data_IF_716802570731
#
_entry.id   IF_716802570731
#
_cell.length_a   1.000
_cell.length_b   1.000
_cell.length_c   1.000
_cell.angle_alpha   90.00
_cell.angle_beta   90.00
_cell.angle_gamma   90.00
#
_symmetry.space_group_name_H-M   'P 1'
#
loop_
_entity.id
_entity.type
_entity.pdbx_description
1 polymer ?
#
# COMPACT_ATOMS: atom_id res chain seq x y z
N UNK A 1 79.73 -50.95 52.22
CA UNK A 1 79.15 -52.02 51.51
C UNK A 1 77.83 -51.74 51.18
N UNK A 2 77.00 -51.95 49.95
CA UNK A 2 75.71 -52.01 49.91
C UNK A 2 74.40 -52.96 50.55
N UNK A 3 73.69 -52.71 51.16
CA UNK A 3 72.15 -52.47 50.05
C UNK A 3 71.28 -51.80 51.61
N UNK A 4 70.44 -50.61 51.05
CA UNK A 4 68.66 -50.68 50.29
C UNK A 4 67.57 -50.56 51.13
N UNK A 5 67.50 -49.66 51.27
CA UNK A 5 65.81 -48.46 51.39
C UNK A 5 64.62 -50.09 51.64
N UNK A 6 64.33 -49.29 52.82
CA UNK A 6 62.76 -49.50 53.79
C UNK A 6 61.97 -49.27 53.08
N UNK A 7 60.79 -50.20 53.76
CA UNK A 7 59.27 -50.11 53.01
C UNK A 7 58.41 -49.50 54.21
N UNK A 8 57.67 -48.34 54.13
CA UNK A 8 56.18 -48.13 55.10
C UNK A 8 55.74 -47.11 54.16
N UNK A 9 54.54 -47.05 54.47
CA UNK A 9 53.39 -45.95 53.87
C UNK A 9 52.00 -46.53 53.86
N UNK A 10 51.44 -46.32 54.49
CA UNK A 10 50.14 -45.00 55.14
C UNK A 10 48.92 -45.32 54.31
N UNK A 11 48.10 -46.05 55.54
CA UNK A 11 46.82 -45.81 54.69
C UNK A 11 46.14 -44.11 54.00
N UNK A 12 45.14 -43.72 53.26
CA UNK A 12 44.73 -42.75 52.67
C UNK A 12 43.32 -42.59 53.45
N UNK A 13 43.57 -41.33 53.71
CA UNK A 13 42.03 -40.79 54.46
C UNK A 13 41.47 -40.06 53.20
N UNK A 14 40.29 -40.41 52.69
CA UNK A 14 39.11 -39.67 51.71
C UNK A 14 38.92 -38.59 52.12
N UNK A 15 39.27 -37.40 51.91
CA UNK A 15 38.70 -36.65 52.30
C UNK A 15 37.65 -35.97 50.87
N UNK A 16 36.08 -35.67 50.89
CA UNK A 16 35.43 -35.62 50.01
C UNK A 16 35.13 -34.15 49.71
N UNK A 17 35.42 -33.79 48.90
CA UNK A 17 35.25 -32.05 48.67
C UNK A 17 33.54 -31.78 47.66
N UNK A 18 32.69 -31.66 47.97
CA UNK A 18 31.57 -31.14 47.73
C UNK A 18 31.94 -29.69 47.05
N UNK A 19 32.39 -29.12 45.61
CA UNK A 19 32.50 -28.77 45.25
C UNK A 19 30.90 -28.57 43.59
N UNK A 20 29.87 -27.32 44.49
CA UNK A 20 28.34 -27.25 43.64
C UNK A 20 29.04 -26.75 42.66
N UNK A 21 29.28 -27.58 41.46
CA UNK A 21 28.92 -27.16 40.42
C UNK A 21 27.86 -26.20 40.16
N UNK A 22 27.75 -25.04 39.81
CA UNK A 22 26.64 -23.88 39.32
C UNK A 22 26.46 -23.99 37.49
N UNK A 23 25.89 -25.27 37.63
CA UNK A 23 24.96 -25.32 36.01
C UNK A 23 24.72 -23.71 35.89
N UNK A 24 24.95 -22.78 35.06
CA UNK A 24 24.10 -21.58 34.46
C UNK A 24 22.83 -22.78 33.88
N UNK A 25 21.96 -22.19 34.25
CA UNK A 25 20.17 -22.50 34.20
C UNK A 25 20.18 -21.53 33.10
N UNK A 26 20.20 -21.84 31.57
CA UNK A 26 19.66 -21.68 30.52
C UNK A 26 18.41 -21.27 30.98
N UNK A 27 18.03 -20.26 31.16
CA UNK A 27 16.98 -19.55 30.96
C UNK A 27 16.35 -19.84 29.10
N UNK A 28 16.17 -20.40 28.87
CA UNK A 28 15.71 -20.70 27.40
C UNK A 28 14.66 -19.30 27.34
N UNK A 29 14.45 -18.57 27.48
CA UNK A 29 13.63 -17.51 26.89
C UNK A 29 12.87 -18.33 26.11
N UNK A 30 11.40 -18.79 26.46
CA UNK A 30 10.45 -18.95 25.21
C UNK A 30 9.86 -17.71 25.01
N UNK A 31 10.66 -16.81 23.88
CA UNK A 31 9.76 -16.15 23.40
C UNK A 31 8.90 -16.45 22.81
N UNK A 32 7.89 -16.91 22.80
CA UNK A 32 6.34 -16.92 22.14
C UNK A 32 6.58 -16.37 20.83
N UNK A 33 7.33 -17.44 19.52
CA UNK A 33 6.84 -16.48 18.66
C UNK A 33 5.88 -15.53 18.20
N UNK A 34 5.73 -14.33 17.96
CA UNK A 34 4.91 -13.24 17.70
C UNK A 34 3.55 -13.73 17.02
N UNK A 35 2.34 -13.70 17.59
CA UNK A 35 1.31 -14.22 16.92
C UNK A 35 0.32 -13.26 15.95
N UNK A 36 0.86 -13.73 14.79
CA UNK A 36 0.02 -12.97 13.55
C UNK A 36 -1.21 -12.71 14.10
N UNK A 37 -2.04 -11.45 14.24
CA UNK A 37 -3.30 -11.54 14.40
C UNK A 37 -4.10 -11.39 12.75
N UNK A 38 -4.93 -11.43 12.81
CA UNK A 38 -5.85 -11.15 11.30
C UNK A 38 -7.39 -11.19 11.53
N UNK A 39 -7.56 -10.59 11.38
CA UNK A 39 -9.18 -9.81 11.03
C UNK A 39 -9.64 -8.98 9.81
N UNK A 40 -10.95 -9.72 9.38
CA UNK A 40 -11.82 -9.22 8.54
C UNK A 40 -13.38 -8.67 9.04
N UNK A 41 -12.82 -7.33 8.71
CA UNK A 41 -14.26 -6.35 8.68
C UNK A 41 -14.96 -5.53 7.28
N UNK A 42 -15.94 -4.82 7.79
CA UNK A 42 -17.15 -4.34 6.84
C UNK A 42 -17.01 -2.69 7.35
N UNK A 43 -16.94 -2.02 5.98
CA UNK A 43 -17.69 -0.74 6.14
C UNK A 43 -18.30 -0.99 6.58
N UNK A 44 -19.53 0.71 6.81
CA UNK A 44 -21.21 0.73 6.94
C UNK A 44 -21.24 0.67 5.30
N UNK A 45 -22.45 0.25 4.81
CA UNK A 45 -22.99 -0.27 3.85
C UNK A 45 -23.00 1.06 3.14
N UNK A 46 -22.99 0.68 1.38
CA UNK A 46 -23.30 1.77 0.51
C UNK A 46 -24.05 1.22 -0.81
N UNK A 47 -24.92 1.84 -1.47
CA UNK A 47 -26.24 1.89 -2.23
C UNK A 47 -26.21 2.41 -3.15
N UNK A 48 -25.58 1.34 -4.25
CA UNK A 48 -25.68 2.02 -5.70
C UNK A 48 -26.77 1.33 -6.58
N UNK A 49 -27.10 2.76 -7.71
CA UNK A 49 -28.07 1.69 -8.60
C UNK A 49 -26.87 1.93 -10.14
N UNK A 50 -27.18 1.69 -10.99
CA UNK A 50 -26.68 1.46 -12.39
C UNK A 50 -26.67 2.85 -12.95
N UNK A 51 -24.83 3.26 -13.23
CA UNK A 51 -24.77 4.15 -13.39
C UNK A 51 -24.01 5.25 -11.82
N UNK A 52 -24.67 4.95 -11.02
CA UNK A 52 -24.57 5.82 -9.84
C UNK A 52 -22.65 5.79 -9.03
N UNK A 53 -22.79 6.86 -8.84
CA UNK A 53 -21.40 6.80 -7.75
C UNK A 53 -21.45 7.27 -6.67
N UNK A 54 -20.61 5.93 -5.75
CA UNK A 54 -21.02 6.79 -4.01
C UNK A 54 -19.30 7.20 -3.65
N UNK A 55 -19.09 8.14 -3.27
CA UNK A 55 -17.73 8.97 -2.59
C UNK A 55 -17.93 8.75 -1.31
N UNK A 56 -17.79 8.27 -0.47
CA UNK A 56 -18.30 8.10 0.98
C UNK A 56 -17.11 8.20 2.05
N UNK A 57 -16.92 8.70 3.21
CA UNK A 57 -16.15 8.61 4.19
C UNK A 57 -16.93 8.53 5.74
N UNK A 58 -15.98 7.15 6.05
CA UNK A 58 -17.00 6.58 6.81
C UNK A 58 -15.66 6.83 8.49
N UNK A 59 -16.02 7.15 9.41
CA UNK A 59 -14.82 7.42 10.37
C UNK A 59 -15.59 6.82 11.38
N UNK A 60 -14.29 6.48 11.89
CA UNK A 60 -14.03 6.04 13.58
C UNK A 60 -14.35 4.08 13.28
N UNK A 61 -13.96 3.75 12.20
CA UNK A 61 -14.32 1.83 11.59
C UNK A 61 -13.40 1.32 12.60
N UNK A 62 -14.20 -0.03 12.60
CA UNK A 62 -13.30 -1.05 13.13
C UNK A 62 -11.59 -1.47 12.62
N UNK A 63 -10.69 -0.85 13.36
CA UNK A 63 -9.21 -0.99 12.88
C UNK A 63 -8.60 -1.49 13.51
N UNK A 64 -7.15 -2.61 14.10
CA UNK A 64 -5.97 -2.57 14.93
C UNK A 64 -5.90 -1.82 15.80
N UNK A 65 -6.59 -1.68 17.32
CA UNK A 65 -5.89 -0.50 18.32
C UNK A 65 -5.01 -1.15 18.71
N UNK A 66 -4.18 -0.01 20.05
CA UNK A 66 -3.09 -0.13 20.22
C UNK A 66 -2.30 0.24 19.50
N UNK A 67 -1.04 -0.42 20.25
CA UNK A 67 0.49 0.12 19.85
C UNK A 67 1.04 -1.30 19.00
N UNK A 68 0.91 -1.16 17.31
CA UNK A 68 1.12 -2.64 16.59
C UNK A 68 1.94 -2.75 15.06
N UNK A 69 2.08 -3.66 14.98
CA UNK A 69 3.00 -3.26 14.01
C UNK A 69 2.06 -4.12 12.58
N UNK A 70 1.85 -3.27 11.52
CA UNK A 70 0.51 -3.62 10.85
C UNK A 70 1.71 -4.18 9.27
N UNK A 71 1.24 -5.43 9.11
CA UNK A 71 1.71 -6.16 8.09
C UNK A 71 1.27 -6.63 7.06
N UNK A 72 0.01 -6.38 6.64
CA UNK A 72 -0.89 -6.21 5.63
C UNK A 72 -2.44 -6.07 5.44
N UNK A 73 -2.38 -5.02 4.59
CA UNK A 73 -3.76 -4.59 4.41
C UNK A 73 -4.75 -4.77 3.05
N UNK A 74 -5.94 -5.73 3.00
CA UNK A 74 -6.47 -6.46 1.55
C UNK A 74 -7.90 -5.59 1.82
N UNK A 75 -8.35 -4.86 0.46
CA UNK A 75 -9.26 -4.09 0.63
C UNK A 75 -10.55 -4.86 -1.01
N UNK A 76 -11.84 -5.21 -0.64
CA UNK A 76 -12.56 -5.50 -1.95
C UNK A 76 -13.93 -5.42 -1.80
N UNK A 77 -14.42 -4.86 -2.87
CA UNK A 77 -16.27 -4.49 -2.63
C UNK A 77 -16.67 -6.23 -2.60
N UNK A 78 -17.83 -6.33 -1.51
CA UNK A 78 -18.37 -7.27 -1.58
C UNK A 78 -19.85 -6.99 -1.81
N UNK A 79 -21.09 -7.59 -1.75
CA UNK A 79 -22.53 -7.67 -1.38
C UNK A 79 -23.07 -8.38 -0.73
N UNK A 80 -23.99 -7.96 -0.53
CA UNK A 80 -24.86 -8.45 1.49
C UNK A 80 -25.11 -9.47 1.42
N UNK A 81 -24.41 -10.67 0.29
CA UNK A 81 -24.10 -12.15 0.69
C UNK A 81 -22.75 -12.47 1.09
N UNK A 82 -21.73 -11.16 1.29
CA UNK A 82 -20.32 -11.33 0.97
C UNK A 82 -19.73 -12.09 0.23
N UNK A 83 -20.61 -12.12 -0.98
CA UNK A 83 -19.75 -12.84 -2.36
C UNK A 83 -18.96 -11.45 -3.02
N UNK A 84 -17.53 -11.56 -3.82
CA UNK A 84 -17.03 -10.40 -4.60
C UNK A 84 -17.47 -10.26 -5.80
N UNK A 85 -17.60 -8.50 -5.70
CA UNK A 85 -18.42 -7.77 -7.09
C UNK A 85 -17.00 -7.43 -8.32
N UNK A 86 -17.42 -8.26 -9.13
CA UNK A 86 -17.06 -7.61 -10.45
C UNK A 86 -16.77 -6.29 -10.91
N UNK A 87 -15.32 -5.73 -11.08
CA UNK A 87 -14.94 -4.27 -11.54
C UNK A 87 -16.04 -3.96 -13.07
N UNK A 88 -16.31 -5.17 -13.26
CA UNK A 88 -17.15 -4.98 -14.48
C UNK A 88 -18.59 -4.59 -14.48
N UNK A 89 -19.09 -4.44 -12.69
CA UNK A 89 -20.20 -4.48 -12.57
C UNK A 89 -20.15 -3.11 -11.75
N UNK A 90 -19.26 -3.41 -10.17
CA UNK A 90 -18.91 -2.38 -9.60
C UNK A 90 -17.92 -1.46 -9.86
N UNK A 91 -17.03 -0.51 -10.49
CA UNK A 91 -16.14 -0.46 -10.34
C UNK A 91 -15.71 0.48 -9.07
N UNK A 92 -14.30 -0.12 -8.15
CA UNK A 92 -14.13 0.25 -7.33
C UNK A 92 -12.90 1.30 -7.82
N UNK A 93 -13.19 2.57 -7.78
CA UNK A 93 -12.43 3.59 -8.15
C UNK A 93 -11.09 3.76 -7.82
N UNK A 94 -11.28 4.04 -6.03
CA UNK A 94 -9.91 3.63 -4.99
C UNK A 94 -11.04 3.78 -3.95
N UNK A 95 -10.20 2.83 -2.79
CA UNK A 95 -10.72 3.06 -1.64
C UNK A 95 -8.94 3.61 -0.64
N UNK A 96 -9.92 4.37 0.18
CA UNK A 96 -8.42 4.74 1.10
C UNK A 96 -8.79 4.72 2.41
N UNK A 97 -7.87 4.88 3.41
CA UNK A 97 -7.47 4.31 4.53
C UNK A 97 -6.71 5.36 5.03
N UNK A 98 -6.68 6.11 6.29
CA UNK A 98 -5.70 7.04 7.00
C UNK A 98 -6.04 6.84 8.58
N UNK A 99 -5.47 7.04 9.14
CA UNK A 99 -5.23 7.39 10.65
C UNK A 99 -5.51 9.08 10.84
N UNK A 100 -6.41 9.51 11.92
CA UNK A 100 -6.22 10.66 12.26
C UNK A 100 -6.28 11.06 13.86
N UNK A 101 -5.99 12.07 14.16
CA UNK A 101 -6.16 12.35 16.12
C UNK A 101 -7.48 12.86 16.16
N UNK A 102 -8.37 12.64 17.09
CA UNK A 102 -9.43 13.31 17.24
C UNK A 102 -9.48 14.05 19.33
N UNK A 103 -10.04 15.30 19.34
CA UNK A 103 -9.96 15.76 20.24
C UNK A 103 -10.98 16.50 20.79
N UNK A 104 -12.58 15.98 20.99
CA UNK A 104 -13.74 16.95 21.12
C UNK A 104 -14.35 16.55 19.31
N UNK A 105 -14.26 18.42 18.84
CA UNK A 105 -14.53 18.38 17.73
C UNK A 105 -13.40 18.36 16.76
N UNK A 106 -12.21 18.99 17.34
CA UNK A 106 -10.71 18.75 16.44
C UNK A 106 -10.35 17.28 15.45
N UNK A 107 -9.71 17.53 14.81
CA UNK A 107 -9.45 16.59 13.84
C UNK A 107 -8.56 16.76 13.43
N UNK A 108 -7.29 15.89 13.37
CA UNK A 108 -5.75 16.53 12.74
C UNK A 108 -5.28 14.92 12.28
N UNK A 109 -5.16 15.26 10.82
CA UNK A 109 -4.88 14.10 9.63
C UNK A 109 -3.67 13.50 9.85
N UNK A 110 -3.40 12.31 10.02
CA UNK A 110 -2.05 11.87 10.35
C UNK A 110 -1.77 11.37 8.53
N UNK A 111 -1.05 11.85 8.26
CA UNK A 111 -0.40 11.70 6.37
C UNK A 111 1.06 10.92 6.38
N UNK A 112 0.92 10.62 5.43
CA UNK A 112 2.38 9.64 4.80
C UNK A 112 3.24 10.82 4.83
N UNK A 113 4.59 10.28 4.67
CA UNK A 113 5.89 10.70 4.70
C UNK A 113 6.19 11.33 3.00
N UNK A 114 5.03 11.34 2.17
CA UNK A 114 5.81 11.65 0.70
C UNK A 114 5.24 13.56 0.50
N UNK A 115 6.31 13.64 -0.18
CA UNK A 115 5.95 15.44 -1.12
C UNK A 115 4.26 15.55 -0.82
N UNK A 116 3.55 14.28 -1.75
CA UNK A 116 1.92 15.02 -2.06
C UNK A 116 1.18 14.29 -1.00
N UNK A 117 1.58 14.08 0.35
CA UNK A 117 0.39 14.03 1.43
C UNK A 117 -0.42 14.92 2.03
N UNK A 118 -0.49 15.84 1.57
CA UNK A 118 -1.41 16.92 1.36
C UNK A 118 -2.59 16.07 0.57
N UNK A 119 -2.19 15.90 -1.03
CA UNK A 119 -3.51 15.71 -1.50
C UNK A 119 -4.01 13.85 -1.62
N UNK A 120 -2.74 13.22 -1.01
CA UNK A 120 -2.63 11.50 -1.21
C UNK A 120 -2.36 11.62 0.58
N UNK A 121 -2.58 12.09 1.20
CA UNK A 121 -2.07 11.56 2.77
C UNK A 121 -2.48 10.16 3.36
N UNK A 122 -2.82 9.27 2.25
CA UNK A 122 -3.76 7.76 2.80
C UNK A 122 -1.86 7.13 3.31
N UNK A 123 -2.84 6.10 3.99
CA UNK A 123 -1.50 5.34 4.15
C UNK A 123 -1.96 3.57 3.95
N UNK A 124 -3.17 3.16 3.22
CA UNK A 124 -3.65 2.14 2.18
C UNK A 124 -4.44 2.98 1.51
N UNK A 125 -4.21 2.34 0.29
CA UNK A 125 -5.74 2.12 -0.83
C UNK A 125 -5.24 2.76 -2.14
N UNK A 126 -5.10 2.09 -3.05
CA UNK A 126 -4.65 2.83 -4.37
C UNK A 126 -6.25 3.25 -5.41
N UNK A 127 -6.29 1.46 -5.69
CA UNK A 127 -8.14 1.28 -6.33
C UNK A 127 -7.94 0.13 -6.77
N UNK A 128 -8.32 -0.07 -7.79
CA UNK A 128 -9.23 -1.36 -8.26
C UNK A 128 -8.49 -3.16 -8.10
N UNK A 129 -7.12 -2.43 -8.28
CA UNK A 129 -5.88 -3.36 -8.67
C UNK A 129 -5.78 -4.34 -7.12
N UNK A 130 -6.39 -4.49 -6.03
CA UNK A 130 -6.44 -5.23 -4.91
C UNK A 130 -6.04 -6.48 -4.59
N UNK A 131 -6.77 -7.50 -5.63
CA UNK A 131 -6.99 -8.83 -5.50
C UNK A 131 -6.01 -9.64 -5.84
N UNK A 132 -5.09 -9.07 -7.04
CA UNK A 132 -3.70 -9.53 -7.19
C UNK A 132 -2.65 -8.96 -7.28
N UNK A 133 -2.60 -8.05 -6.13
CA UNK A 133 -1.00 -7.17 -5.59
C UNK A 133 -0.93 -7.84 -4.18
N UNK A 134 0.49 -7.89 -4.10
CA UNK A 134 0.90 -8.26 -2.70
C UNK A 134 1.15 -7.10 -1.84
N UNK A 135 -0.01 -7.06 -0.56
CA UNK A 135 0.54 -5.78 0.42
C UNK A 135 1.33 -6.50 1.73
N UNK A 136 2.06 -7.38 1.75
CA UNK A 136 2.41 -7.77 3.06
C UNK A 136 3.69 -7.07 3.27
N UNK A 137 4.16 -6.53 4.45
CA UNK A 137 5.11 -6.15 4.72
C UNK A 137 6.51 -6.93 5.30
N UNK A 138 7.32 -7.17 4.81
CA UNK A 138 7.98 -8.08 5.33
C UNK A 138 8.60 -7.93 6.67
N UNK A 139 9.38 -9.30 7.35
CA UNK A 139 10.06 -8.88 8.98
C UNK A 139 11.37 -8.29 8.69
N UNK A 140 12.28 -7.69 9.31
CA UNK A 140 11.40 -7.17 10.50
C UNK A 140 11.03 -5.99 10.57
N UNK A 141 10.48 -5.69 8.96
CA UNK A 141 9.87 -4.04 9.28
C UNK A 141 8.45 -4.34 9.15
N UNK A 142 7.92 -3.30 9.39
CA UNK A 142 6.01 -2.97 9.88
C UNK A 142 5.80 -1.32 9.85
N UNK A 143 4.47 -1.27 9.08
CA UNK A 143 3.79 0.44 9.31
C UNK A 143 3.60 0.07 11.13
N UNK A 144 4.42 0.90 11.59
CA UNK A 144 4.03 1.34 13.59
C UNK A 144 2.61 2.20 13.25
N UNK A 145 1.50 1.79 14.23
CA UNK A 145 0.52 2.72 14.57
C UNK A 145 0.13 2.92 16.31
N UNK A 146 -0.57 3.56 16.79
CA UNK A 146 -0.91 2.99 18.20
C UNK A 146 -0.15 3.55 18.76
N UNK A 147 1.08 4.61 18.20
CA UNK A 147 1.64 5.49 19.10
C UNK A 147 1.10 6.60 20.05
N UNK A 148 1.99 6.76 21.46
CA UNK A 148 1.09 7.75 22.08
C UNK A 148 0.70 9.29 21.16
N UNK A 149 -0.58 8.87 21.12
CA UNK A 149 -1.26 10.19 21.35
C UNK A 149 -0.58 11.69 21.60
N UNK A 150 -1.36 12.95 20.83
CA UNK A 150 -0.78 13.93 21.80
C UNK A 150 -1.90 14.08 22.78
N UNK A 151 -1.65 14.85 23.88
CA UNK A 151 -2.26 14.90 25.17
C UNK A 151 -3.94 15.29 25.23
N UNK A 152 -4.92 14.14 25.25
CA UNK A 152 -5.66 14.30 25.19
C UNK A 152 -6.69 14.08 23.92
N UNK A 153 -5.53 13.33 23.03
CA UNK A 153 -5.98 13.12 21.62
C UNK A 153 -6.66 11.53 21.35
N UNK A 154 -7.45 11.03 20.65
CA UNK A 154 -7.61 9.14 20.42
C UNK A 154 -7.03 9.21 18.98
N UNK A 155 -6.61 8.56 18.75
CA UNK A 155 -5.96 7.93 17.23
C UNK A 155 -7.34 7.07 17.27
N UNK A 156 -7.80 7.42 15.75
CA UNK A 156 -8.96 7.14 15.05
C UNK A 156 -8.65 6.45 13.23
N UNK A 157 -9.23 5.72 12.73
CA UNK A 157 -9.09 5.78 11.17
C UNK A 157 -10.52 5.82 10.62
N UNK A 158 -9.93 6.66 9.10
CA UNK A 158 -11.50 6.01 8.67
C UNK A 158 -11.41 5.62 7.33
N UNK A 159 -12.03 5.51 6.19
CA UNK A 159 -12.07 5.07 5.10
C UNK A 159 -13.21 5.77 4.20
N UNK A 160 -12.51 5.93 2.88
CA UNK A 160 -13.33 6.53 1.83
C UNK A 160 -13.36 5.05 0.76
N UNK A 161 -14.30 5.57 0.63
CA UNK A 161 -14.77 4.08 -0.44
C UNK A 161 -15.34 5.20 -1.54
N UNK A 162 -14.74 4.83 -2.79
CA UNK A 162 -15.45 5.41 -4.15
C UNK A 162 -15.59 4.58 -5.39
N UNK A 163 -16.33 4.26 -5.73
CA UNK A 163 -17.43 3.15 -5.99
C UNK A 163 -18.50 3.91 -7.47
N UNK A 164 -18.06 3.30 -8.30
CA UNK A 164 -19.26 3.50 -9.57
C UNK A 164 -19.84 2.23 -10.03
N UNK A 165 -20.92 2.18 -10.33
CA UNK A 165 -21.78 1.35 -10.55
C UNK A 165 -21.77 1.38 -12.52
N UNK A 166 -21.08 0.47 -13.05
CA UNK A 166 -21.02 0.54 -14.60
C UNK A 166 -21.97 -0.38 -15.27
N UNK A 167 -22.90 -0.79 -14.68
CA UNK A 167 -23.88 -1.79 -15.00
C UNK A 167 -25.07 -0.57 -16.43
N UNK A 168 -25.08 -0.99 -17.15
CA UNK A 168 -26.04 -0.64 -18.06
C UNK A 168 -25.17 0.47 -19.32
N UNK A 169 -23.98 1.10 -18.48
CA UNK A 169 -23.31 1.89 -19.27
C UNK A 169 -23.23 1.62 -20.86
N UNK A 170 -23.35 2.08 -21.60
CA UNK A 170 -22.56 1.99 -22.84
C UNK A 170 -21.24 1.94 -23.17
N UNK A 171 -20.70 2.61 -22.66
CA UNK A 171 -19.22 2.72 -22.65
C UNK A 171 -18.83 2.99 -21.02
N UNK A 172 -18.34 1.61 -20.36
CA UNK A 172 -18.30 1.95 -19.10
C UNK A 172 -16.88 2.18 -18.79
N UNK A 173 -15.53 2.68 -19.95
CA UNK A 173 -14.50 3.14 -19.25
C UNK A 173 -14.64 4.53 -19.38
N UNK A 174 -15.50 5.29 -20.21
CA UNK A 174 -16.09 6.59 -19.89
C UNK A 174 -16.81 6.39 -18.75
N UNK A 175 -17.88 5.70 -18.24
CA UNK A 175 -17.86 5.96 -17.03
C UNK A 175 -16.74 5.68 -15.44
N UNK A 176 -15.75 4.59 -15.94
CA UNK A 176 -14.64 4.59 -14.61
C UNK A 176 -13.95 5.49 -14.75
N UNK A 177 -13.32 6.09 -15.89
CA UNK A 177 -12.76 7.61 -16.27
C UNK A 177 -13.26 8.95 -15.91
N UNK A 178 -14.37 8.68 -15.13
CA UNK A 178 -15.20 9.91 -14.71
C UNK A 178 -15.38 11.00 -15.86
N UNK A 179 -15.75 10.99 -17.24
CA UNK A 179 -15.74 11.79 -18.03
C UNK A 179 -17.12 12.82 -18.04
N UNK A 180 -16.94 13.81 -17.85
CA UNK A 180 -17.87 14.77 -17.06
C UNK A 180 -18.88 15.33 -18.53
N UNK A 181 -19.00 14.95 -19.64
CA UNK A 181 -19.92 14.52 -20.52
C UNK A 181 -20.64 13.49 -20.82
N UNK A 182 -19.91 12.41 -19.98
CA UNK A 182 -20.84 11.02 -19.38
C UNK A 182 -21.68 11.23 -18.68
N UNK A 183 -21.15 12.06 -17.70
CA UNK A 183 -21.98 12.32 -16.41
C UNK A 183 -22.69 13.81 -16.25
N UNK A 184 -22.52 14.04 -17.20
CA UNK A 184 -23.42 15.60 -17.75
C UNK A 184 -23.36 16.28 -16.88
N UNK A 185 -22.16 16.85 -16.07
CA UNK A 185 -21.80 17.68 -14.75
C UNK A 185 -20.98 19.03 -15.26
N UNK A 186 -20.98 20.11 -14.98
CA UNK A 186 -20.33 21.41 -15.49
C UNK A 186 -20.36 22.22 -14.08
N UNK A 187 -20.32 21.77 -12.83
CA UNK A 187 -20.24 22.16 -11.52
C UNK A 187 -19.20 21.04 -10.99
N UNK A 188 -18.20 21.19 -10.07
CA UNK A 188 -17.71 20.32 -8.88
C UNK A 188 -18.17 20.03 -7.72
N UNK A 189 -17.84 19.69 -6.86
CA UNK A 189 -18.65 18.38 -5.40
C UNK A 189 -19.09 19.80 -4.70
N UNK A 190 -18.04 21.42 -4.95
CA UNK A 190 -17.93 22.47 -4.23
C UNK A 190 -18.71 23.35 -4.84
N UNK A 191 -19.72 22.79 -5.57
CA UNK A 191 -20.22 24.12 -6.92
C UNK A 191 -19.54 24.88 -7.84
N UNK A 192 -18.20 24.99 -8.01
CA UNK A 192 -17.41 25.52 -8.75
C UNK A 192 -17.47 24.87 -9.99
N UNK A 193 -17.72 26.13 -10.90
CA UNK A 193 -17.36 26.00 -12.47
C UNK A 193 -16.16 24.76 -12.93
N UNK A 194 -16.41 23.65 -13.04
CA UNK A 194 -15.51 23.04 -13.82
C UNK A 194 -14.93 23.88 -15.22
N UNK A 195 -13.84 23.66 -14.98
CA UNK A 195 -12.90 24.63 -16.03
C UNK A 195 -12.92 24.05 -17.39
N UNK A 196 -13.57 25.09 -18.61
CA UNK A 196 -13.46 24.22 -20.16
C UNK A 196 -12.35 23.50 -20.28
N UNK A 197 -10.88 23.07 -20.08
CA UNK A 197 -10.14 21.98 -20.64
C UNK A 197 -9.74 21.12 -19.78
N UNK A 198 -11.14 21.00 -18.68
CA UNK A 198 -11.03 19.81 -17.73
C UNK A 198 -12.31 18.78 -18.07
N UNK A 199 -11.63 17.42 -18.86
CA UNK A 199 -12.64 16.65 -19.75
C UNK A 199 -13.29 15.33 -18.87
N UNK A 200 -12.48 14.75 -17.87
CA UNK A 200 -12.78 13.69 -16.52
C UNK A 200 -12.06 13.84 -15.61
N UNK A 201 -12.54 13.11 -14.99
CA UNK A 201 -11.63 12.93 -13.59
C UNK A 201 -12.61 13.33 -12.22
N UNK A 202 -11.81 13.43 -11.00
CA UNK A 202 -12.47 13.64 -9.59
C UNK A 202 -13.45 14.57 -9.75
N UNK A 203 -13.33 15.92 -10.13
CA UNK A 203 -14.71 16.53 -10.29
C UNK A 203 -15.71 16.35 -11.29
N UNK A 204 -15.65 15.42 -11.62
CA UNK A 204 -17.25 14.87 -12.25
C UNK A 204 -17.35 13.92 -12.18
N UNK A 205 -17.54 13.43 -11.21
CA UNK A 205 -18.03 11.70 -10.58
C UNK A 205 -17.46 11.97 -8.73
N UNK A 206 -18.28 12.98 -8.41
CA UNK A 206 -18.49 12.83 -6.94
C UNK A 206 -19.57 12.52 -6.66
N UNK A 207 -19.84 12.50 -5.03
CA UNK A 207 -21.05 11.62 -4.42
C UNK A 207 -21.77 12.17 -5.22
N UNK A 208 -22.72 10.67 -5.63
CA UNK A 208 -24.31 10.75 -5.89
C UNK A 208 -24.59 11.46 -7.50
N UNK A 209 -23.29 11.64 -8.04
CA UNK A 209 -23.23 12.00 -9.45
C UNK A 209 -23.69 10.19 -10.26
N UNK A 210 -23.96 10.54 -11.29
CA UNK A 210 -24.67 9.47 -12.38
C UNK A 210 -23.86 9.44 -13.62
N UNK A 211 -23.37 8.62 -13.92
CA UNK A 211 -22.64 8.49 -15.60
C UNK A 211 -24.21 8.11 -16.37
N UNK A 212 -24.44 8.00 -17.79
CA UNK A 212 -24.97 7.78 -18.55
C UNK A 212 -25.07 6.38 -18.47
N UNK A 213 -26.53 6.03 -18.72
CA UNK A 213 -27.20 4.50 -18.86
C UNK A 213 -27.98 4.06 -20.12
N UNK A 214 -27.85 2.77 -20.51
CA UNK A 214 -29.07 2.71 -21.45
C UNK A 214 -30.48 2.96 -20.65
N UNK A 215 -31.60 3.40 -21.86
CA UNK A 215 -32.90 3.59 -21.67
C UNK A 215 -33.39 2.31 -20.60
N UNK A 216 -33.22 1.59 -20.73
CA UNK A 216 -33.97 -0.27 -20.46
C UNK A 216 -33.16 -0.12 -18.44
N UNK A 217 -31.63 0.30 -18.14
CA UNK A 217 -31.54 1.10 -16.91
C UNK A 217 -31.86 2.07 -16.48
N UNK A 218 -32.18 3.37 -17.56
CA UNK A 218 -32.54 4.49 -16.65
C UNK A 218 -34.24 3.96 -16.40
N UNK A 219 -34.73 3.40 -16.97
CA UNK A 219 -36.13 3.74 -16.88
C UNK A 219 -36.81 2.50 -15.81
N UNK A 220 -36.03 1.25 -15.72
CA UNK A 220 -36.67 0.05 -15.04
C UNK A 220 -36.61 0.17 -13.51
N UNK A 221 -35.84 1.39 -13.27
CA UNK A 221 -35.78 1.47 -11.76
C UNK A 221 -34.76 0.28 -11.19
N UNK A 222 -34.15 -0.56 -11.46
CA UNK A 222 -33.65 -1.59 -10.41
C UNK A 222 -33.16 -1.23 -9.27
N UNK A 223 -33.46 -1.77 -8.50
CA UNK A 223 -33.22 -1.18 -6.63
C UNK A 223 -32.15 -1.22 -6.63
N UNK A 224 -31.57 -0.53 -5.67
CA UNK A 224 -30.11 -0.08 -4.93
C UNK A 224 -29.52 -1.58 -4.91
N UNK A 225 -27.89 -1.86 -5.26
CA UNK A 225 -27.49 -2.76 -4.25
C UNK A 225 -26.43 -2.44 -3.14
N UNK A 226 -26.85 -3.02 -1.93
CA UNK A 226 -26.52 -2.79 -1.07
C UNK A 226 -24.73 -3.75 -1.28
N UNK A 227 -24.21 -2.95 -1.30
CA UNK A 227 -22.46 -2.99 -0.93
C UNK A 227 -21.44 -2.76 0.22
N UNK A 228 -20.52 -3.29 0.39
CA UNK A 228 -19.48 -2.82 1.50
C UNK A 228 -18.29 -3.17 0.95
N UNK A 229 -17.50 -2.23 1.46
CA UNK A 229 -15.88 -2.59 1.41
C UNK A 229 -15.86 -3.73 2.84
N UNK A 230 -15.22 -4.91 2.05
CA UNK A 230 -14.90 -5.99 3.09
C UNK A 230 -13.04 -5.44 3.01
N UNK A 231 -12.73 -5.16 4.27
CA UNK A 231 -11.16 -5.11 4.02
C UNK A 231 -10.46 -6.13 5.32
N UNK A 232 -9.28 -7.11 4.88
CA UNK A 232 -8.75 -7.57 5.85
C UNK A 232 -6.98 -7.20 6.55
N UNK A 233 -7.01 -7.03 7.22
CA UNK A 233 -5.74 -6.62 8.58
C UNK A 233 -5.14 -7.69 8.83
N UNK A 234 -4.00 -7.60 8.40
CA UNK A 234 -3.13 -8.40 9.53
C UNK A 234 -1.56 -7.96 10.19
N UNK A 235 -1.82 -7.94 11.55
CA UNK A 235 -1.13 -7.30 12.52
C UNK A 235 -0.11 -8.10 13.49
N UNK A 236 0.68 -7.61 13.98
CA UNK A 236 1.43 -8.07 15.30
C UNK A 236 1.54 -7.11 16.63
N UNK A 237 1.28 -7.35 17.47
CA UNK A 237 1.88 -6.33 18.77
C UNK A 237 2.76 -6.39 18.18
N UNK A 238 3.28 -4.60 18.77
CA UNK A 238 4.38 -4.17 18.42
C UNK A 238 5.33 -4.58 19.82
N UNK A 239 6.85 -4.26 18.96
CA UNK A 239 7.83 -4.30 19.71
C UNK A 239 9.16 -3.80 19.32
N UNK A 240 9.77 -2.91 19.88
CA UNK A 240 10.92 -2.26 19.07
C UNK A 240 11.98 -3.45 19.91
N UNK A 241 12.15 -4.56 20.32
CA UNK A 241 13.09 -5.68 20.24
C UNK A 241 13.18 -6.49 18.71
N UNK A 242 12.12 -6.30 17.84
CA UNK A 242 11.82 -6.79 16.67
C UNK A 242 11.61 -6.18 15.60
N UNK A 243 10.36 -5.18 15.84
CA UNK A 243 10.10 -4.31 14.44
C UNK A 243 10.94 -3.40 14.45
N UNK A 244 10.85 -3.50 12.87
CA UNK A 244 11.57 -2.00 12.76
C UNK A 244 10.52 -1.27 12.07
N UNK A 245 10.33 0.29 11.92
CA UNK A 245 9.41 1.15 11.39
C UNK A 245 9.70 1.50 10.01
N UNK A 246 8.48 1.36 9.30
CA UNK A 246 8.69 2.40 7.77
C UNK A 246 7.76 3.27 7.78
N UNK A 247 8.62 4.16 6.69
CA UNK A 247 7.45 5.39 6.27
C UNK A 247 6.74 5.11 5.06
N UNK A 248 5.87 5.48 4.94
CA UNK A 248 5.02 5.40 3.75
C UNK A 248 5.37 6.50 2.90
N UNK A 249 5.46 6.29 1.30
CA UNK A 249 5.50 7.69 0.55
C UNK A 249 4.51 7.15 -0.60
N UNK A 250 3.93 8.10 -1.07
CA UNK A 250 3.08 8.06 -1.87
C UNK A 250 3.38 9.08 -2.85
N UNK A 251 4.32 8.79 -3.98
CA UNK A 251 4.52 9.73 -5.04
C UNK A 251 3.51 9.81 -6.42
N UNK A 252 3.64 10.76 -7.47
CA UNK A 252 2.76 11.20 -7.69
C UNK A 252 3.28 12.25 -9.13
N UNK A 253 3.16 11.42 -9.87
CA UNK A 253 4.22 11.51 -11.43
C UNK A 253 3.62 13.00 -12.14
N UNK A 254 2.35 13.64 -11.89
CA UNK A 254 1.89 14.57 -11.93
C UNK A 254 2.56 16.14 -11.08
N UNK A 255 3.39 16.05 -10.15
CA UNK A 255 4.38 16.71 -9.37
C UNK A 255 5.01 17.46 -10.41
N UNK A 256 5.75 18.73 -9.89
CA UNK A 256 6.58 19.21 -11.46
C UNK A 256 7.69 20.32 -10.34
N UNK A 257 7.23 20.07 -9.02
CA UNK A 257 7.96 21.31 -8.04
C UNK A 257 9.45 20.88 -7.91
N UNK A 258 9.59 20.01 -8.46
CA UNK A 258 11.32 20.12 -8.12
C UNK A 258 11.54 20.95 -9.83
N UNK A 259 11.26 20.08 -10.69
CA UNK A 259 11.11 20.48 -12.07
C UNK A 259 11.54 22.04 -12.18
N UNK A 260 10.45 22.57 -11.31
CA UNK A 260 9.94 23.75 -11.81
C UNK A 260 10.84 25.02 -10.61
N UNK A 261 11.66 23.99 -9.60
CA UNK A 261 12.27 24.85 -8.57
C UNK A 261 11.55 25.50 -7.69
N UNK A 262 10.42 24.90 -7.72
CA UNK A 262 9.12 25.23 -6.70
C UNK A 262 9.36 24.44 -5.39
N UNK A 263 9.36 25.29 -4.30
CA UNK A 263 9.40 24.35 -2.68
C UNK A 263 8.16 23.61 -2.57
N UNK A 264 7.07 24.11 -2.92
CA UNK A 264 5.78 23.31 -2.79
C UNK A 264 5.56 22.09 -3.69
N UNK A 265 5.04 21.26 -3.48
CA UNK A 265 4.50 20.03 -4.24
C UNK A 265 3.54 20.73 -4.89
N UNK A 266 3.16 20.25 -6.38
CA UNK A 266 1.92 20.27 -7.37
C UNK A 266 1.43 19.39 -7.49
N UNK A 267 1.35 18.15 -6.64
CA UNK A 267 0.15 17.42 -6.67
C UNK A 267 -1.16 17.26 -7.76
N UNK A 268 -1.32 17.24 -9.06
CA UNK A 268 -2.63 17.09 -8.99
C UNK A 268 -3.03 15.91 -9.11
N UNK A 269 -2.95 14.70 -9.11
CA UNK A 269 -3.57 13.59 -8.00
C UNK A 269 -3.83 12.26 -9.99
N UNK A 270 -4.35 13.69 -10.65
CA UNK A 270 -4.72 12.57 -11.95
C UNK A 270 -4.29 13.51 -13.08
N UNK A 271 -4.17 12.76 -14.23
CA UNK A 271 -4.35 13.49 -15.06
C UNK A 271 -4.73 13.06 -16.49
N UNK A 272 -4.86 13.99 -17.44
CA UNK A 272 -4.92 13.35 -19.34
C UNK A 272 -4.09 12.52 -19.50
N UNK A 273 -4.32 11.85 -20.36
CA UNK A 273 -3.75 10.96 -21.40
C UNK A 273 -4.29 11.48 -23.11
N UNK A 274 -3.23 12.01 -23.67
CA UNK A 274 -3.89 12.25 -25.04
C UNK A 274 -3.53 11.34 -25.77
N UNK A 275 -4.83 11.41 -26.56
CA UNK A 275 -4.35 9.92 -27.86
C UNK A 275 -3.24 10.48 -28.99
N UNK A 276 -2.66 9.52 -29.24
CA UNK A 276 -1.47 9.89 -30.35
C UNK A 276 -1.78 10.46 -31.75
N UNK A 277 -0.80 10.57 -32.10
CA UNK A 277 -1.10 11.30 -33.38
C UNK A 277 -1.40 9.92 -34.57
N UNK A 278 -1.84 10.15 -36.00
CA UNK A 278 -1.91 8.98 -36.62
C UNK A 278 -0.71 8.99 -37.25
N UNK A 279 0.12 9.13 -37.07
CA UNK A 279 1.84 8.84 -37.12
C UNK A 279 2.32 8.10 -36.50
N UNK A 280 2.03 8.60 -35.39
CA UNK A 280 2.47 7.41 -33.95
C UNK A 280 1.83 6.08 -34.13
N UNK A 281 0.88 5.83 -34.39
CA UNK A 281 -0.59 5.03 -34.85
C UNK A 281 0.29 3.78 -35.62
N UNK A 282 0.34 4.67 -36.98
CA UNK A 282 1.46 3.97 -37.83
C UNK A 282 2.47 3.17 -37.70
N UNK A 283 3.30 4.01 -36.37
CA UNK A 283 4.65 3.27 -35.96
C UNK A 283 4.19 2.26 -34.92
N UNK A 284 3.05 2.55 -34.69
CA UNK A 284 2.61 1.00 -32.92
C UNK A 284 3.24 2.10 -31.82
N UNK A 285 3.61 3.14 -32.08
CA UNK A 285 4.40 4.29 -30.79
C UNK A 285 3.45 4.86 -30.08
N UNK A 286 2.14 4.68 -29.62
CA UNK A 286 1.43 5.28 -28.85
C UNK A 286 1.54 5.17 -27.45
N UNK A 287 2.49 5.17 -26.84
CA UNK A 287 2.86 5.80 -25.70
C UNK A 287 2.77 7.11 -25.41
N UNK A 288 2.06 7.34 -23.87
CA UNK A 288 2.32 8.71 -23.06
C UNK A 288 3.03 8.33 -22.34
N UNK A 289 4.29 8.84 -21.91
CA UNK A 289 5.32 8.83 -20.53
C UNK A 289 5.55 10.09 -20.12
N UNK A 290 4.79 9.82 -18.89
CA UNK A 290 5.06 10.92 -17.33
C UNK A 290 6.15 10.75 -16.82
N UNK A 291 7.27 11.69 -16.85
CA UNK A 291 8.12 12.04 -15.43
C UNK A 291 7.85 12.81 -14.50
N UNK A 292 8.24 12.86 -13.49
CA UNK A 292 8.89 13.22 -12.30
C UNK A 292 9.69 12.60 -11.28
N UNK A 293 10.52 14.00 -10.82
CA UNK A 293 11.45 14.15 -9.32
C UNK A 293 10.87 14.27 -8.54
N UNK A 294 11.04 13.57 -6.68
CA UNK A 294 10.30 13.58 -6.05
C UNK A 294 11.43 13.69 -4.75
N UNK A 295 11.66 14.23 -3.70
CA UNK A 295 12.28 14.03 -2.85
C UNK A 295 12.16 13.07 -1.58
N UNK A 296 12.73 11.77 -1.24
CA UNK A 296 12.30 11.38 -0.06
C UNK A 296 13.22 11.68 1.45
N UNK A 297 12.29 12.27 2.26
CA UNK A 297 12.37 13.03 3.30
C UNK A 297 13.35 11.84 4.34
N UNK A 298 13.78 10.98 4.44
CA UNK A 298 14.15 10.15 4.96
C UNK A 298 14.96 8.60 4.59
N UNK A 299 16.09 8.48 4.90
CA UNK A 299 17.04 7.61 3.91
C UNK A 299 16.24 6.19 4.83
N UNK A 300 16.57 4.96 4.30
CA UNK A 300 16.46 3.87 4.44
C UNK A 300 16.51 2.80 3.75
N UNK A 301 16.13 1.68 4.00
CA UNK A 301 16.11 0.52 2.87
C UNK A 301 14.99 0.31 2.31
N UNK A 302 14.77 0.05 1.27
CA UNK A 302 13.40 0.13 0.59
C UNK A 302 12.80 -1.11 0.81
N UNK A 303 12.13 -1.24 1.35
CA UNK A 303 11.22 -2.77 1.64
C UNK A 303 10.34 -3.04 0.76
N UNK A 304 9.17 -2.22 0.20
CA UNK A 304 7.99 -2.57 -0.71
C UNK A 304 8.01 -1.44 -1.56
N UNK A 305 7.42 -1.58 -3.01
CA UNK A 305 7.38 -1.03 -3.79
C UNK A 305 5.96 -1.09 -5.06
N UNK A 306 5.63 -0.44 -5.35
CA UNK A 306 4.23 -0.62 -5.91
C UNK A 306 3.78 0.61 -6.83
N UNK A 307 3.22 0.50 -7.82
CA UNK A 307 2.87 1.67 -8.47
C UNK A 307 1.69 1.47 -8.59
N UNK A 308 0.72 2.32 -8.79
CA UNK A 308 -0.95 2.26 -8.89
C UNK A 308 -1.09 3.34 -10.16
N UNK A 309 -1.81 2.68 -10.93
CA UNK A 309 -2.19 2.81 -12.32
C UNK A 309 -3.60 2.65 -12.29
N UNK A 310 -4.51 3.12 -13.73
CA UNK A 310 -5.99 3.10 -14.31
C UNK A 310 -5.63 2.60 -15.30
N UNK A 311 -6.61 1.62 -15.75
CA UNK A 311 -7.30 0.97 -16.77
C UNK A 311 -6.40 1.84 -18.40
N UNK A 312 -5.71 1.21 -19.28
CA UNK A 312 -4.87 1.92 -20.24
C UNK A 312 -3.62 1.62 -19.48
N UNK A 313 -3.39 1.87 -18.47
CA UNK A 313 -1.53 1.89 -17.61
C UNK A 313 -0.80 0.67 -18.56
N UNK A 314 0.36 0.83 -18.90
CA UNK A 314 1.31 -0.02 -19.48
C UNK A 314 2.48 -0.59 -18.29
N UNK A 315 3.05 0.19 -17.35
CA UNK A 315 3.75 0.06 -16.24
C UNK A 315 4.22 1.62 -15.67
N UNK A 316 4.81 1.19 -14.46
CA UNK A 316 5.57 2.54 -14.16
C UNK A 316 7.02 2.11 -13.14
N UNK A 317 7.87 3.02 -13.35
CA UNK A 317 9.32 2.36 -12.80
C UNK A 317 9.94 3.72 -12.10
N UNK A 318 10.23 2.95 -10.54
CA UNK A 318 10.73 3.90 -10.14
C UNK A 318 12.81 4.08 -9.85
N UNK A 319 13.28 5.18 -10.16
CA UNK A 319 14.68 5.28 -10.12
C UNK A 319 15.32 6.05 -8.90
N UNK A 320 16.71 5.53 -8.38
CA UNK A 320 17.57 6.45 -7.56
C UNK A 320 17.70 7.26 -8.62
N UNK A 321 18.56 8.14 -8.01
CA UNK A 321 19.33 9.81 -8.08
C UNK A 321 20.39 9.56 -8.94
N UNK A 322 21.02 8.24 -9.09
CA UNK A 322 22.01 8.10 -9.59
C UNK A 322 21.31 7.07 -10.89
N UNK A 323 20.44 6.94 -11.22
CA UNK A 323 19.97 6.46 -12.25
C UNK A 323 19.46 4.84 -12.38
N UNK A 324 20.02 4.41 -10.72
CA UNK A 324 19.38 2.55 -10.62
C UNK A 324 18.10 2.26 -10.44
N UNK A 325 17.54 1.78 -11.25
CA UNK A 325 16.50 1.23 -11.28
C UNK A 325 15.79 0.58 -9.80
N UNK A 326 15.10 0.88 -8.74
CA UNK A 326 14.54 0.64 -7.82
C UNK A 326 13.54 -0.27 -8.04
N UNK A 327 12.55 0.05 -8.44
CA UNK A 327 11.54 -0.78 -8.80
C UNK A 327 11.15 -0.43 -10.44
N UNK A 328 10.53 -1.92 -10.91
CA UNK A 328 9.46 -1.78 -11.90
C UNK A 328 8.37 -2.34 -11.69
N UNK A 329 7.19 -1.65 -11.66
CA UNK A 329 5.47 -2.45 -11.31
C UNK A 329 4.56 -2.26 -12.48
N UNK A 330 4.41 -3.35 -13.25
CA UNK A 330 4.06 -4.07 -14.13
C UNK A 330 1.77 -4.03 -13.88
N UNK A 331 1.20 -3.52 -14.37
CA UNK A 331 -0.57 -4.23 -14.12
C UNK A 331 -0.44 -5.38 -14.68
N UNK A 332 -1.09 -6.06 -14.09
CA UNK A 332 -1.79 -7.41 -13.91
C UNK A 332 -3.29 -7.17 -14.54
N UNK A 333 -3.22 -7.16 -16.20
CA UNK A 333 -4.96 -7.49 -16.47
C UNK A 333 -5.65 -8.51 -16.35
N UNK A 334 -7.18 -8.47 -16.04
CA UNK A 334 -7.49 -9.52 -16.25
C UNK A 334 -8.01 -10.36 -17.66
N UNK A 335 -8.62 -11.18 -17.72
CA UNK A 335 -8.64 -12.19 -18.97
C UNK A 335 -10.37 -13.31 -19.24
N UNK A 336 -10.85 -13.04 -17.98
CA UNK A 336 -11.97 -13.71 -17.37
C UNK A 336 -13.29 -12.85 -17.33
N UNK A 337 -14.33 -13.17 -16.66
CA UNK A 337 -15.22 -12.06 -16.17
C UNK A 337 -15.51 -12.26 -14.52
N UNK A 338 -15.02 -13.49 -13.67
CA UNK A 338 -14.71 -13.63 -12.39
C UNK A 338 -14.42 -12.15 -11.64
N UNK A 339 -14.91 -12.59 -10.40
CA UNK A 339 -14.17 -11.10 -9.71
C UNK A 339 -12.42 -11.27 -9.43
N UNK A 340 -11.61 -10.09 -9.98
CA UNK A 340 -10.34 -9.98 -9.76
C UNK A 340 -9.70 -11.01 -11.21
N UNK A 341 -10.29 -11.09 -11.89
CA UNK A 341 -9.55 -11.83 -13.00
C UNK A 341 -10.88 -10.72 -14.39
N UNK A 342 -10.97 -9.49 -14.42
CA UNK A 342 -11.70 -9.07 -15.27
C UNK A 342 -11.48 -8.56 -16.57
N UNK A 343 -11.81 -8.94 -17.53
CA UNK A 343 -11.45 -8.77 -19.04
C UNK A 343 -10.89 -7.25 -18.82
N UNK A 344 -9.80 -7.09 -19.25
CA UNK A 344 -9.55 -5.17 -19.65
C UNK A 344 -9.46 -4.77 -18.40
N UNK A 345 -9.90 -4.72 -17.58
CA UNK A 345 -9.45 -3.98 -16.38
C UNK A 345 -7.78 -4.89 -15.57
N UNK A 346 -7.61 -3.97 -14.89
CA UNK A 346 -6.01 -3.83 -14.27
C UNK A 346 -7.07 -4.70 -12.63
N UNK A 347 -6.25 -5.62 -12.20
CA UNK A 347 -6.67 -6.45 -11.06
C UNK A 347 -5.76 -6.49 -9.94
N UNK A 348 -4.25 -6.21 -10.71
CA UNK A 348 -3.32 -6.32 -9.94
C UNK A 348 -2.30 -5.38 -10.65
N UNK A 349 -0.72 -5.23 -9.34
CA UNK A 349 0.32 -4.73 -9.65
C UNK A 349 1.05 -5.56 -9.40
N UNK A 350 2.25 -5.57 -10.37
CA UNK A 350 3.53 -6.51 -9.70
C UNK A 350 4.45 -5.24 -8.46
N UNK A 351 4.88 -5.89 -7.65
CA UNK A 351 5.26 -5.35 -6.16
C UNK A 351 6.96 -5.92 -6.13
N UNK A 352 7.55 -4.85 -6.12
CA UNK A 352 9.18 -5.00 -5.68
C UNK A 352 9.54 -5.69 -3.96
N UNK A 353 9.82 -6.69 -3.64
CA UNK A 353 10.08 -7.05 -2.28
C UNK A 353 12.16 -6.70 -2.22
N UNK A 354 12.84 -5.47 -2.59
CA UNK A 354 14.30 -6.28 -2.64
C UNK A 354 14.52 -6.71 -1.07
N UNK A 355 15.57 -7.42 -1.43
CA UNK A 355 15.93 -8.43 -0.12
C UNK A 355 16.55 -7.51 0.77
N UNK A 356 16.18 -7.29 2.18
CA UNK A 356 16.79 -6.94 3.23
C UNK A 356 18.08 -6.08 3.24
N UNK A 357 18.46 -4.57 3.30
CA UNK A 357 19.59 -3.88 3.01
C UNK A 357 20.44 -4.20 2.10
N UNK A 358 19.64 -4.47 0.78
CA UNK A 358 20.22 -4.41 -0.65
C UNK A 358 19.84 -2.80 -1.37
N UNK A 359 18.70 -2.38 -1.17
CA UNK A 359 18.68 -1.57 -2.00
C UNK A 359 18.15 -0.46 -0.69
N UNK A 360 18.57 0.63 -1.03
CA UNK A 360 18.55 1.64 -0.05
C UNK A 360 18.51 2.98 -0.69
N UNK A 361 17.99 3.87 -0.19
CA UNK A 361 17.23 5.45 -0.25
C UNK A 361 18.07 6.19 0.50
N UNK A 362 18.88 7.26 0.19
CA UNK A 362 19.66 7.99 0.98
C UNK A 362 18.03 9.76 1.93
N UNK A 363 18.76 9.79 2.83
CA UNK A 363 18.10 11.32 3.38
C UNK A 363 17.92 12.20 2.43
N UNK A 364 16.80 12.69 1.82
CA UNK A 364 17.02 13.28 0.80
C UNK A 364 17.34 13.51 -0.79
N UNK A 365 17.50 12.36 -0.48
CA UNK A 365 17.61 11.53 -2.37
C UNK A 365 16.53 11.90 -3.13
N UNK A 366 16.87 12.17 -4.25
CA UNK A 366 15.51 12.42 -5.35
C UNK A 366 15.20 11.48 -6.09
N UNK A 367 14.08 10.79 -6.11
CA UNK A 367 13.99 9.32 -6.94
C UNK A 367 13.01 10.15 -8.24
N UNK A 368 13.29 9.18 -9.17
CA UNK A 368 12.56 9.78 -10.70
C UNK A 368 11.90 8.45 -10.63
N UNK A 369 10.55 8.89 -10.61
CA UNK A 369 9.37 8.11 -11.44
C UNK A 369 8.79 8.45 -12.62
N UNK A 370 8.60 7.14 -13.59
CA UNK A 370 8.30 7.34 -14.80
C UNK A 370 7.04 6.14 -14.58
N UNK A 371 5.83 7.40 -15.37
CA UNK A 371 4.59 6.24 -15.34
C UNK A 371 3.92 6.51 -17.19
N UNK A 372 4.32 4.87 -17.57
CA UNK A 372 3.73 4.70 -18.92
C UNK A 372 2.02 4.47 -19.40
N UNK A 373 1.58 5.02 -20.21
CA UNK A 373 -0.20 4.73 -20.27
C UNK A 373 -0.08 4.80 -21.87
N UNK A 374 -0.86 3.70 -22.43
CA UNK A 374 -1.55 3.50 -23.68
C UNK A 374 -2.22 4.65 -24.15
N UNK A 375 -1.55 5.68 -25.02
CA UNK A 375 -2.47 6.55 -25.95
C UNK A 375 -3.40 6.33 -27.31
N UNK A 376 -3.25 5.08 -27.49
CA UNK A 376 -4.34 4.25 -28.37
C UNK A 376 -5.32 5.24 -28.60
N UNK A 377 -5.99 5.81 -27.30
CA UNK A 377 -7.29 6.43 -26.97
C UNK A 377 -6.98 7.54 -26.39
N UNK A 378 -7.52 8.81 -26.07
CA UNK A 378 -7.58 9.55 -24.87
C UNK A 378 -8.56 8.87 -23.34
N UNK A 379 -7.47 8.87 -23.01
CA UNK A 379 -7.51 8.57 -20.94
C UNK A 379 -8.27 9.57 -20.20
N UNK A 380 -8.75 10.05 -19.54
CA UNK A 380 -8.93 11.01 -18.18
C UNK A 380 -8.68 10.36 -17.20
N UNK A 381 -8.51 11.65 -15.97
CA UNK A 381 -8.22 10.81 -14.89
C UNK A 381 -7.34 9.94 -14.54
N UNK A 382 -6.54 9.61 -15.11
CA UNK A 382 -5.48 8.93 -14.85
C UNK A 382 -4.85 8.72 -13.78
N UNK A 383 -4.42 8.13 -12.93
CA UNK A 383 -3.28 8.22 -11.72
C UNK A 383 -2.08 7.48 -12.38
N UNK A 384 -0.98 8.02 -11.47
CA UNK A 384 0.29 7.66 -12.55
C UNK A 384 0.93 7.61 -10.84
N UNK A 385 0.65 7.01 -9.58
CA UNK A 385 1.13 6.91 -8.50
C UNK A 385 2.32 5.42 -8.18
N UNK A 386 3.80 6.23 -7.13
CA UNK A 386 3.83 5.34 -6.45
C UNK A 386 3.89 5.20 -4.98
N UNK A 387 3.40 3.90 -4.69
CA UNK A 387 3.65 3.94 -3.29
C UNK A 387 5.08 2.88 -2.70
N UNK A 388 5.70 3.59 -1.65
CA UNK A 388 6.92 2.62 -1.56
C UNK A 388 6.86 2.84 0.32
N UNK A 389 7.57 1.87 1.01
CA UNK A 389 7.76 1.51 1.81
C UNK A 389 8.94 1.81 2.38
N UNK A 390 9.91 2.75 3.30
CA UNK A 390 11.18 2.70 3.36
C UNK A 390 11.31 2.86 5.03
N UNK A 391 11.78 1.90 5.79
CA UNK A 391 12.60 1.65 6.48
C UNK A 391 13.67 2.99 7.27
N UNK A 392 12.86 2.87 8.72
CA UNK A 392 13.66 4.42 9.39
C UNK A 392 14.97 3.85 9.81
N UNK A 393 15.81 4.57 9.30
CA UNK A 393 17.09 3.95 9.89
C UNK A 393 17.87 4.58 11.25
N UNK A 394 16.94 5.25 11.85
CA UNK A 394 17.52 5.46 13.25
C UNK A 394 17.44 3.94 14.43
N UNK A 395 16.81 3.11 13.74
CA UNK A 395 17.34 2.03 14.29
C UNK A 395 18.14 0.75 13.28
N UNK A 396 19.32 0.02 13.66
CA UNK A 396 19.52 -0.64 13.05
C UNK A 396 18.96 -2.27 12.72
N UNK A 397 17.94 -2.20 11.54
CA UNK A 397 17.72 -3.43 11.26
C UNK A 397 18.41 -4.45 11.32
N UNK A 398 19.90 -4.46 11.01
CA UNK A 398 20.64 -5.90 11.03
C UNK A 398 21.06 -6.46 12.36
N UNK A 399 20.76 -6.28 13.56
CA UNK A 399 20.55 -6.73 14.65
C UNK A 399 19.20 -7.38 15.56
N UNK A 400 18.15 -6.92 14.51
CA UNK A 400 16.81 -8.08 15.04
C UNK A 400 16.66 -9.30 14.37
N UNK A 401 15.68 -10.09 15.48
CA UNK A 401 15.79 -11.29 14.78
C UNK A 401 14.18 -11.52 13.59
N UNK A 402 15.06 -11.64 12.68
CA UNK A 402 13.82 -12.45 11.65
C UNK A 402 12.60 -13.09 12.39
N UNK A 403 11.49 -12.78 11.94
CA UNK A 403 10.46 -13.70 12.71
C UNK A 403 10.30 -14.59 11.73
N UNK A 404 10.18 -15.70 11.17
CA UNK A 404 9.67 -16.57 9.96
C UNK A 404 8.24 -16.46 9.61
N UNK A 405 7.80 -16.05 9.46
CA UNK A 405 6.67 -15.71 8.69
C UNK A 405 6.59 -16.21 7.09
N UNK A 406 6.69 -17.28 6.57
CA UNK A 406 6.85 -17.79 5.44
C UNK A 406 5.76 -17.27 4.49
N UNK A 407 5.55 -15.93 3.56
CA UNK A 407 5.17 -16.09 2.70
C UNK A 407 5.34 -14.49 1.81
N UNK A 408 5.78 -13.98 0.17
CA UNK A 408 5.50 -15.70 -0.58
C UNK A 408 7.35 -15.53 -1.23
N UNK A 409 8.26 -15.16 -0.36
CA UNK A 409 10.14 -14.98 -0.75
C UNK A 409 10.29 -15.70 0.48
N UNK A 410 10.52 -16.81 0.51
CA UNK A 410 11.80 -17.62 1.64
C UNK A 410 12.53 -16.76 1.72
N UNK A 411 13.17 -15.72 2.65
CA UNK A 411 14.64 -15.62 2.68
C UNK A 411 14.43 -15.35 4.28
N UNK A 412 14.71 -16.81 4.73
CA UNK A 412 14.94 -17.00 5.77
C UNK A 412 16.46 -17.64 6.00
N UNK A 413 17.72 -16.97 6.30
CA UNK A 413 19.10 -17.58 7.02
C UNK A 413 18.85 -16.65 8.57
N UNK A 414 19.23 -17.45 8.79
CA UNK A 414 19.46 -16.80 10.42
C UNK A 414 21.46 -16.66 10.55
N UNK A 415 21.36 -15.56 10.99
CA UNK A 415 22.57 -14.65 11.14
C UNK A 415 23.62 -15.60 12.14
N UNK A 416 23.17 -16.81 12.40
CA UNK A 416 23.89 -17.97 13.11
C UNK A 416 24.73 -18.69 12.05
N UNK A 417 23.96 -19.15 10.85
CA UNK A 417 24.89 -20.11 10.23
C UNK A 417 26.28 -19.53 9.10
N UNK A 418 26.46 -18.37 10.12
CA UNK A 418 28.25 -17.68 9.31
C UNK A 418 29.26 -17.59 10.24
N UNK A 419 28.50 -18.81 11.82
CA UNK A 419 30.02 -18.89 12.85
C UNK A 419 29.57 -19.90 12.76
N UNK A 420 30.59 -20.84 11.94
CA UNK A 420 31.37 -22.27 12.53
C UNK A 420 31.44 -23.04 11.14
N UNK A 421 32.50 -22.73 10.20
CA UNK A 421 32.84 -24.11 9.58
C UNK A 421 34.57 -23.21 9.29
N UNK A 422 35.53 -23.70 9.86
CA UNK A 422 36.93 -23.68 9.71
C UNK A 422 37.74 -22.73 9.30
#
# INVERSE_FOLDING_TARGET
MKRSMLQLGIVTLVVSSATAAFLPTTEAFNVRAPQLKTQTFLSPPFFLRPGGVVNKWYYDVDFPRGHVALKSFNGEVVDDAGAPVPLHETYLHHWLVAPYYVYGQSMIPITNSGPCKDSLGQHFGLGSETRQTATWVPDPYAIEIGKPAPAGYDERWFINVHAIDTRGAPDKLACAECRCDFYNVTVDEAGSRIGNGYVGGLHCCYDSTRCRVDGAFANNGEPPRKLFLRYTVSWLDWSDAVHVPVRIYILDVTDTALFDGNPNPYCKVEYRVDECSSEDRAKNNCVDMKTTEEMVSHGGDLVYAVAHLHRGGLGSSLHGQDGRLLCKSMPIYGTGQEAGNEEGYIVGMSTCYPEPGTVKVSHGEVLTMVSNYSSERQHTGVMGHFYILVADQQEQALNKPALCFSFPYSWCVPAWMWSNQM
#
